data_IF_386867547975
#
_entry.id   IF_386867547975
#
_cell.length_a   1.000
_cell.length_b   1.000
_cell.length_c   1.000
_cell.angle_alpha   90.00
_cell.angle_beta   90.00
_cell.angle_gamma   90.00
#
_symmetry.space_group_name_H-M   'P 1'
#
loop_
_entity.id
_entity.type
_entity.pdbx_description
1 polymer ?
#
# COMPACT_ATOMS: atom_id res chain seq x y z
N UNK A 1 -83.15 -48.96 -46.56
CA UNK A 1 -83.66 -49.89 -45.33
C UNK A 1 -82.19 -49.99 -44.82
N UNK A 2 -82.57 -49.05 -43.49
CA UNK A 2 -81.02 -48.85 -42.59
C UNK A 2 -80.30 -47.95 -43.18
N UNK A 3 -80.34 -46.88 -42.30
CA UNK A 3 -79.38 -45.40 -41.92
C UNK A 3 -78.82 -46.26 -40.96
N UNK A 4 -77.35 -46.39 -41.27
CA UNK A 4 -76.34 -45.89 -39.87
C UNK A 4 -75.63 -44.69 -39.86
N UNK A 5 -76.03 -43.98 -38.55
CA UNK A 5 -75.78 -42.69 -38.04
C UNK A 5 -74.57 -42.80 -37.10
N UNK A 6 -73.01 -42.61 -37.52
CA UNK A 6 -72.21 -42.70 -36.38
C UNK A 6 -71.98 -41.41 -35.91
N UNK A 7 -71.64 -41.06 -34.67
CA UNK A 7 -71.67 -39.89 -34.04
C UNK A 7 -70.07 -39.23 -33.90
N UNK A 8 -70.08 -37.62 -34.29
CA UNK A 8 -68.08 -36.95 -34.72
C UNK A 8 -68.10 -36.95 -33.01
N UNK A 9 -66.89 -37.55 -32.58
CA UNK A 9 -65.60 -37.55 -31.65
C UNK A 9 -65.02 -36.04 -31.84
N UNK A 10 -65.55 -35.26 -31.28
CA UNK A 10 -64.93 -33.31 -30.93
C UNK A 10 -63.40 -34.04 -29.98
N UNK A 11 -62.24 -33.98 -30.59
CA UNK A 11 -61.13 -33.90 -30.38
C UNK A 11 -60.96 -32.45 -29.45
N UNK A 12 -60.89 -32.53 -28.06
CA UNK A 12 -60.05 -31.29 -27.28
C UNK A 12 -58.92 -31.28 -27.34
N UNK A 13 -57.83 -30.40 -28.60
CA UNK A 13 -56.45 -30.20 -28.11
C UNK A 13 -56.68 -28.81 -26.74
N UNK A 14 -55.87 -29.34 -26.20
CA UNK A 14 -55.52 -28.94 -24.93
C UNK A 14 -53.97 -28.10 -25.13
N UNK A 15 -53.76 -26.59 -25.68
CA UNK A 15 -52.93 -26.36 -25.61
C UNK A 15 -52.23 -25.46 -24.49
N UNK A 16 -51.12 -26.61 -24.12
CA UNK A 16 -50.75 -25.96 -22.94
C UNK A 16 -49.39 -25.01 -23.36
N UNK A 17 -49.72 -23.44 -23.10
CA UNK A 17 -48.66 -22.58 -22.82
C UNK A 17 -47.84 -22.81 -22.12
N UNK A 18 -46.64 -22.79 -22.35
CA UNK A 18 -45.29 -23.11 -21.92
C UNK A 18 -45.23 -21.15 -21.70
N UNK A 19 -45.14 -21.19 -20.12
CA UNK A 19 -44.84 -19.43 -19.70
C UNK A 19 -43.08 -19.84 -19.82
N UNK A 20 -42.51 -18.91 -20.44
CA UNK A 20 -40.82 -18.33 -20.22
C UNK A 20 -40.62 -17.95 -18.29
N UNK A 21 -40.43 -18.81 -17.70
CA UNK A 21 -39.63 -17.98 -16.60
C UNK A 21 -38.28 -17.26 -17.03
N UNK A 22 -38.82 -15.58 -16.52
CA UNK A 22 -37.48 -14.99 -16.88
C UNK A 22 -36.69 -14.61 -15.51
N UNK A 23 -35.77 -15.42 -15.65
CA UNK A 23 -34.78 -15.16 -14.32
C UNK A 23 -34.42 -14.17 -14.10
N UNK A 24 -35.01 -13.12 -13.66
CA UNK A 24 -34.02 -12.04 -13.10
C UNK A 24 -32.85 -12.07 -12.89
N UNK A 25 -31.66 -12.12 -13.02
CA UNK A 25 -30.47 -11.53 -12.53
C UNK A 25 -30.43 -10.56 -11.75
N UNK A 26 -30.58 -10.68 -10.77
CA UNK A 26 -30.51 -9.70 -9.64
C UNK A 26 -28.65 -9.40 -9.28
N UNK A 27 -28.21 -8.63 -10.25
CA UNK A 27 -26.91 -7.60 -10.16
C UNK A 27 -27.18 -7.43 -9.06
N UNK A 28 -26.43 -7.69 -7.86
CA UNK A 28 -26.36 -6.99 -5.93
C UNK A 28 -25.06 -6.12 -6.73
N UNK A 29 -25.29 -4.81 -6.20
CA UNK A 29 -23.76 -3.88 -6.35
C UNK A 29 -22.80 -4.30 -5.93
N UNK A 30 -21.64 -4.83 -6.37
CA UNK A 30 -20.19 -4.83 -5.61
C UNK A 30 -20.01 -3.97 -4.31
N UNK A 31 -20.39 -4.00 -3.64
CA UNK A 31 -19.93 -2.82 -2.61
C UNK A 31 -18.36 -3.14 -1.99
N UNK A 32 -17.87 -2.27 -2.67
CA UNK A 32 -16.18 -1.94 -2.53
C UNK A 32 -15.99 -2.45 -1.17
N UNK A 33 -15.73 -3.52 -0.84
CA UNK A 33 -15.21 -3.76 0.79
C UNK A 33 -14.55 -2.55 1.12
N UNK A 34 -14.68 -2.01 2.30
CA UNK A 34 -13.65 -0.82 3.27
C UNK A 34 -12.53 -1.23 3.63
N UNK A 35 -11.56 -0.27 3.34
CA UNK A 35 -9.83 -0.87 3.30
C UNK A 35 -9.34 -1.68 4.61
N UNK A 36 -8.88 -2.67 4.53
CA UNK A 36 -8.68 -3.56 5.88
C UNK A 36 -7.27 -3.34 6.48
N UNK A 37 -6.62 -3.36 8.40
CA UNK A 37 -5.72 -2.84 8.24
C UNK A 37 -4.71 -3.95 7.99
N UNK A 38 -3.38 -3.75 7.73
CA UNK A 38 -2.96 -4.94 7.00
C UNK A 38 -1.56 -5.20 8.33
N UNK A 39 -1.87 -6.11 9.59
CA UNK A 39 -0.79 -6.64 10.83
C UNK A 39 0.46 -7.20 9.94
N UNK A 40 1.35 -6.42 10.25
CA UNK A 40 2.91 -6.55 9.95
C UNK A 40 3.55 -8.12 10.95
N UNK A 41 4.15 -8.73 10.50
CA UNK A 41 4.69 -9.57 11.17
C UNK A 41 6.04 -9.02 11.96
N UNK A 42 6.57 -9.80 13.25
CA UNK A 42 7.16 -9.23 13.94
C UNK A 42 8.60 -8.69 13.15
N UNK A 43 9.21 -7.81 12.96
CA UNK A 43 10.52 -7.23 12.43
C UNK A 43 11.62 -8.00 12.87
N UNK A 44 12.25 -8.61 11.90
CA UNK A 44 13.29 -9.70 12.01
C UNK A 44 14.92 -8.48 12.34
N UNK A 45 15.08 -8.53 13.24
CA UNK A 45 15.99 -7.22 13.43
C UNK A 45 17.68 -7.95 13.45
N UNK A 46 17.64 -9.30 13.62
CA UNK A 46 18.98 -10.20 13.74
C UNK A 46 19.43 -10.35 12.34
N UNK A 47 20.40 -10.46 11.53
CA UNK A 47 20.90 -11.03 9.98
C UNK A 47 21.09 -9.53 9.49
N UNK A 48 21.01 -9.37 7.98
CA UNK A 48 21.36 -8.69 7.03
C UNK A 48 23.00 -8.64 6.73
N UNK A 49 23.48 -7.88 5.84
CA UNK A 49 24.73 -7.32 5.58
C UNK A 49 24.87 -6.56 6.47
N UNK A 50 26.84 -6.86 7.06
CA UNK A 50 27.42 -5.86 7.56
C UNK A 50 27.37 -4.43 7.15
N UNK A 51 27.30 -3.12 8.10
CA UNK A 51 27.20 -2.17 8.09
C UNK A 51 28.32 -1.14 6.85
N UNK A 52 29.43 -2.05 6.95
CA UNK A 52 30.34 -1.12 6.01
C UNK A 52 30.43 -1.72 4.01
N UNK A 53 29.69 -2.96 3.85
CA UNK A 53 29.32 -3.70 3.14
C UNK A 53 27.95 -2.94 2.28
N UNK A 54 27.43 -2.78 3.39
CA UNK A 54 25.78 -2.38 2.49
C UNK A 54 26.18 -0.39 2.68
N UNK A 55 26.97 0.37 3.28
CA UNK A 55 27.09 1.64 2.83
C UNK A 55 28.00 1.31 1.68
N UNK A 56 29.00 0.73 0.74
CA UNK A 56 29.49 0.30 0.01
C UNK A 56 28.73 0.09 -1.23
N UNK A 57 27.75 -0.46 -1.31
CA UNK A 57 26.91 -1.05 -2.09
C UNK A 57 25.63 0.09 -2.37
N UNK A 58 25.07 1.27 -0.89
CA UNK A 58 24.02 1.56 -1.00
C UNK A 58 24.28 2.57 -2.32
N UNK A 59 23.46 2.64 -3.24
CA UNK A 59 23.32 3.46 -4.46
C UNK A 59 21.11 3.63 -4.68
N UNK A 60 21.49 4.88 -5.65
CA UNK A 60 20.18 4.97 -5.99
C UNK A 60 19.65 4.64 -7.11
N UNK A 61 18.34 3.48 -7.23
CA UNK A 61 17.98 3.11 -8.47
C UNK A 61 16.98 3.34 -8.85
N UNK A 62 16.26 3.57 -10.14
CA UNK A 62 15.04 3.94 -10.50
C UNK A 62 14.25 3.23 -11.07
N UNK A 63 14.88 2.17 -11.16
CA UNK A 63 14.03 0.77 -11.89
C UNK A 63 13.22 -0.44 -11.27
N UNK A 64 12.31 -0.83 -11.05
CA UNK A 64 11.60 -1.82 -10.34
C UNK A 64 11.21 -2.63 -11.37
N UNK A 65 10.46 -3.78 -10.83
CA UNK A 65 9.91 -5.30 -10.95
C UNK A 65 8.67 -5.24 -10.52
N UNK A 66 7.56 -5.51 -10.78
CA UNK A 66 6.75 -5.30 -10.76
C UNK A 66 6.21 -6.73 -8.99
N UNK A 67 7.10 -7.31 -9.03
CA UNK A 67 7.10 -8.24 -7.49
C UNK A 67 6.90 -7.53 -6.86
N UNK A 68 5.99 -8.42 -5.95
CA UNK A 68 4.83 -8.15 -4.38
C UNK A 68 6.10 -8.29 -3.41
N UNK A 69 6.71 -7.03 -2.55
CA UNK A 69 7.09 -7.19 -1.54
C UNK A 69 6.53 -8.28 -0.41
N UNK A 70 7.08 -9.17 0.27
CA UNK A 70 6.64 -10.24 1.06
C UNK A 70 6.26 -9.38 2.53
N UNK A 71 5.15 -9.81 3.09
CA UNK A 71 4.60 -9.07 4.53
C UNK A 71 5.84 -8.93 5.29
N UNK A 72 6.80 -9.80 5.69
CA UNK A 72 7.90 -9.98 6.48
C UNK A 72 8.98 -8.93 5.76
N UNK A 73 9.38 -8.82 4.44
CA UNK A 73 10.11 -7.66 4.10
C UNK A 73 9.30 -6.10 4.41
N UNK A 74 8.25 -6.04 3.74
CA UNK A 74 7.59 -4.82 4.11
C UNK A 74 7.59 -4.66 6.01
N UNK A 75 7.70 -5.73 6.93
CA UNK A 75 7.75 -5.18 8.08
C UNK A 75 9.26 -4.61 8.72
N UNK A 76 10.16 -5.60 7.99
CA UNK A 76 11.76 -4.92 8.42
C UNK A 76 11.65 -4.06 7.90
N UNK A 77 11.10 -3.57 6.38
CA UNK A 77 11.57 -2.39 5.80
C UNK A 77 11.45 -0.58 6.74
N UNK A 78 9.54 -1.22 6.93
CA UNK A 78 9.36 -0.22 7.99
C UNK A 78 9.41 0.00 9.51
N UNK A 79 10.10 -1.27 10.03
CA UNK A 79 11.19 -0.87 11.79
C UNK A 79 12.60 -0.50 11.18
N UNK A 80 13.10 -0.87 10.28
CA UNK A 80 14.49 -0.20 10.19
C UNK A 80 13.83 1.25 9.69
N UNK A 81 13.46 1.84 8.88
CA UNK A 81 12.84 3.20 8.82
C UNK A 81 12.93 3.84 9.69
N UNK A 82 11.54 3.63 10.41
CA UNK A 82 11.54 4.09 11.78
C UNK A 82 10.10 3.52 13.10
N UNK A 83 11.01 2.61 12.98
CA UNK A 83 10.50 1.60 14.11
C UNK A 83 10.52 2.00 15.49
N UNK A 84 9.79 1.33 16.73
CA UNK A 84 10.45 1.38 17.58
C UNK A 84 11.67 0.28 17.98
N UNK A 85 12.73 0.85 18.09
CA UNK A 85 13.81 0.15 18.97
C UNK A 85 14.50 -0.03 20.56
N UNK A 86 13.66 1.16 21.17
CA UNK A 86 13.69 1.32 22.65
C UNK A 86 12.16 1.33 23.52
N UNK A 87 12.13 0.84 24.63
CA UNK A 87 10.78 1.43 25.35
C UNK A 87 10.44 3.10 25.34
N UNK A 88 9.23 3.14 25.56
CA UNK A 88 9.15 4.96 26.48
C UNK A 88 9.35 5.04 27.53
N UNK A 89 10.81 5.97 27.76
CA UNK A 89 10.84 6.47 28.85
C UNK A 89 10.42 7.56 29.33
N UNK A 90 9.87 7.98 30.40
CA UNK A 90 9.61 8.97 31.28
C UNK A 90 9.37 10.43 30.88
N UNK A 91 10.97 10.63 30.70
CA UNK A 91 11.40 12.03 30.24
C UNK A 91 11.77 12.19 28.55
N UNK A 92 11.75 11.12 27.96
CA UNK A 92 12.37 11.26 26.25
C UNK A 92 11.41 10.48 25.26
N UNK A 93 10.05 9.79 25.28
CA UNK A 93 9.16 9.48 24.85
C UNK A 93 10.03 7.90 24.31
N UNK A 94 9.24 6.91 23.51
CA UNK A 94 9.84 5.64 22.77
C UNK A 94 11.14 6.27 21.65
N UNK A 95 11.82 5.44 21.72
CA UNK A 95 13.33 5.47 20.85
C UNK A 95 13.23 4.70 19.78
N UNK A 96 13.23 5.70 18.49
CA UNK A 96 13.40 5.33 17.27
C UNK A 96 14.07 4.81 16.43
N UNK A 97 14.54 3.73 15.18
CA UNK A 97 15.35 3.42 14.35
C UNK A 97 16.14 4.38 13.89
N UNK A 98 15.61 5.72 13.54
CA UNK A 98 16.34 7.03 12.74
C UNK A 98 15.65 8.02 14.12
N UNK A 99 17.16 8.63 14.20
CA UNK A 99 17.03 10.33 15.17
C UNK A 99 15.81 11.10 14.92
N UNK A 100 15.16 12.01 15.50
CA UNK A 100 14.26 13.34 15.42
C UNK A 100 14.83 14.14 16.08
N UNK A 101 15.05 14.89 15.39
CA UNK A 101 15.23 16.68 16.30
C UNK A 101 14.51 17.42 17.08
N UNK A 102 14.88 17.22 18.73
CA UNK A 102 14.38 17.42 19.57
C UNK A 102 13.28 16.63 20.44
N UNK A 103 13.55 15.24 19.64
CA UNK A 103 12.72 13.87 19.64
C UNK A 103 11.31 14.12 19.23
N UNK A 104 11.20 14.80 18.32
CA UNK A 104 9.72 15.83 17.95
C UNK A 104 8.92 13.81 17.56
N UNK A 105 9.72 13.37 16.77
CA UNK A 105 9.10 12.23 15.94
C UNK A 105 7.43 12.74 15.22
N UNK A 106 7.72 13.59 14.77
CA UNK A 106 6.30 14.01 13.81
C UNK A 106 6.45 13.31 12.64
N UNK A 107 7.35 13.03 11.95
CA UNK A 107 7.10 12.43 10.98
C UNK A 107 6.30 10.97 10.66
N UNK A 108 5.00 10.92 9.61
CA UNK A 108 4.14 10.25 9.08
C UNK A 108 4.62 9.45 8.17
N UNK A 109 4.55 8.15 8.78
CA UNK A 109 5.18 7.36 6.98
C UNK A 109 3.69 6.51 6.70
N UNK A 110 3.34 7.01 5.32
CA UNK A 110 2.50 7.04 4.60
C UNK A 110 2.79 5.54 3.26
N UNK A 111 2.12 4.17 3.39
CA UNK A 111 2.71 3.46 2.47
C UNK A 111 1.84 2.99 1.55
N UNK A 112 2.09 3.65 0.51
CA UNK A 112 1.26 3.01 -1.04
C UNK A 112 1.57 2.48 -1.18
N UNK A 113 0.71 1.13 -1.63
CA UNK A 113 0.43 -0.16 -2.19
C UNK A 113 -0.38 0.19 -3.22
N UNK A 114 -0.68 -1.13 -3.87
CA UNK A 114 -1.15 -1.26 -5.34
C UNK A 114 -3.04 -1.36 -4.44
N UNK A 115 -2.87 -1.63 -3.20
CA UNK A 115 -4.43 -1.40 -2.77
C UNK A 115 -4.57 -0.53 -2.10
N UNK A 116 -3.75 0.28 -1.69
CA UNK A 116 -4.54 1.77 -1.21
C UNK A 116 -3.25 2.62 -0.43
N UNK A 117 -3.65 3.25 0.16
CA UNK A 117 -2.49 4.09 1.18
C UNK A 117 -2.73 3.96 2.30
N UNK A 118 -1.84 3.61 3.39
CA UNK A 118 -1.66 3.18 4.90
C UNK A 118 -0.76 4.39 5.71
N UNK A 119 -1.16 4.67 6.97
CA UNK A 119 -0.63 5.17 7.88
C UNK A 119 0.50 3.57 8.71
N UNK A 120 1.74 3.92 8.72
CA UNK A 120 2.49 2.62 9.12
C UNK A 120 2.24 3.45 10.89
N UNK A 121 1.70 1.79 11.55
CA UNK A 121 1.88 2.16 13.14
C UNK A 121 3.04 1.79 13.78
N UNK A 122 4.12 2.06 14.09
CA UNK A 122 5.40 1.36 14.59
C UNK A 122 4.76 1.23 16.35
N UNK A 123 3.68 1.74 16.99
CA UNK A 123 3.82 0.18 18.40
C UNK A 123 2.65 -0.59 18.25
N UNK A 124 1.78 -1.00 17.38
CA UNK A 124 0.87 -1.82 16.83
C UNK A 124 1.72 -2.64 15.94
N UNK A 125 2.80 -2.32 15.26
CA UNK A 125 3.38 -3.03 13.89
C UNK A 125 2.08 -3.44 12.86
N UNK A 126 1.69 -2.09 12.44
CA UNK A 126 0.46 -2.61 11.41
C UNK A 126 0.14 -1.48 10.59
N UNK A 127 -0.23 -1.77 9.40
CA UNK A 127 -0.49 -0.23 8.60
C UNK A 127 -2.05 -0.11 8.93
N UNK A 128 -2.72 1.34 9.17
CA UNK A 128 -3.98 1.45 9.46
C UNK A 128 -4.72 2.00 7.89
N UNK A 129 -5.50 2.02 7.70
CA UNK A 129 -6.13 2.08 6.30
C UNK A 129 -6.35 4.02 5.99
N UNK A 130 -5.73 4.75 5.53
CA UNK A 130 -6.25 5.80 5.16
C UNK A 130 -7.12 5.69 3.73
N UNK A 131 -6.98 5.30 2.65
CA UNK A 131 -7.36 5.52 1.44
C UNK A 131 -7.26 4.27 0.44
N UNK A 132 -8.44 3.97 0.09
CA UNK A 132 -8.83 2.45 -0.95
C UNK A 132 -8.43 2.35 -2.21
N UNK A 133 -7.68 1.83 -2.70
CA UNK A 133 -7.76 1.74 -4.43
C UNK A 133 -5.98 2.07 -4.98
N UNK A 134 -5.72 1.81 -6.16
CA UNK A 134 -4.35 2.16 -6.09
C UNK A 134 -4.11 3.29 -7.03
N UNK A 135 -3.36 4.15 -5.74
CA UNK A 135 -3.53 5.93 -6.38
C UNK A 135 -2.09 5.63 -6.60
N UNK A 136 -1.23 5.03 -6.97
CA UNK A 136 0.54 5.17 -7.20
C UNK A 136 0.39 6.33 -8.99
N UNK A 137 -0.10 6.09 -9.70
CA UNK A 137 -0.39 6.89 -10.67
C UNK A 137 -1.43 8.11 -10.66
N UNK A 138 -1.65 8.30 -9.96
CA UNK A 138 -2.23 9.78 -9.54
C UNK A 138 -1.75 10.71 -8.45
N UNK A 139 -0.85 9.99 -7.82
CA UNK A 139 0.25 10.34 -6.64
C UNK A 139 1.59 11.03 -7.19
N UNK A 140 2.00 9.56 -7.82
CA UNK A 140 3.39 9.22 -8.31
C UNK A 140 3.42 10.06 -9.98
N UNK A 141 4.89 9.73 -10.07
CA UNK A 141 5.03 10.02 -11.54
C UNK A 141 5.74 8.87 -12.25
N UNK A 142 5.66 8.43 -13.63
CA UNK A 142 6.90 7.22 -14.00
C UNK A 142 8.01 7.26 -14.33
N UNK A 143 8.53 6.97 -13.21
CA UNK A 143 8.63 5.33 -13.21
C UNK A 143 8.51 5.10 -11.54
N UNK A 144 8.39 5.94 -10.79
CA UNK A 144 8.05 5.79 -9.71
C UNK A 144 6.56 4.82 -8.95
N UNK A 145 5.87 4.96 -9.76
CA UNK A 145 4.62 4.41 -9.83
C UNK A 145 4.47 2.55 -10.26
N UNK A 146 5.96 2.38 -10.12
CA UNK A 146 6.13 0.85 -10.46
C UNK A 146 6.67 0.35 -9.49
N UNK A 147 7.06 0.88 -8.30
CA UNK A 147 7.81 0.13 -7.25
C UNK A 147 6.40 -0.38 -6.75
N UNK A 148 6.94 -1.77 -6.11
CA UNK A 148 5.61 -2.04 -5.28
C UNK A 148 5.12 -1.01 -3.56
N UNK A 149 5.88 -0.72 -3.63
CA UNK A 149 6.02 0.03 -2.21
C UNK A 149 6.34 1.45 -2.07
N UNK A 150 5.86 2.26 -1.90
CA UNK A 150 6.51 3.49 -1.77
C UNK A 150 6.11 4.23 -0.62
N UNK A 151 7.25 4.69 0.50
CA UNK A 151 7.19 5.76 1.09
C UNK A 151 6.94 6.90 1.48
N UNK A 152 5.86 7.84 1.77
CA UNK A 152 5.34 9.15 1.66
C UNK A 152 5.71 9.23 2.81
N UNK A 153 6.25 10.08 2.69
CA UNK A 153 7.21 10.92 4.31
C UNK A 153 6.03 12.62 4.74
N UNK A 154 5.17 12.52 5.32
CA UNK A 154 4.29 13.34 5.67
C UNK A 154 4.97 14.24 7.77
N UNK A 155 4.98 15.53 7.09
CA UNK A 155 5.21 16.21 8.48
C UNK A 155 4.38 17.24 8.69
N UNK A 156 4.64 17.84 10.53
CA UNK A 156 3.44 18.82 10.62
C UNK A 156 4.26 20.29 9.36
N UNK A 157 3.49 21.16 9.06
CA UNK A 157 4.19 22.29 8.35
C UNK A 157 4.31 23.12 9.17
N UNK A 158 3.95 23.05 10.58
CA UNK A 158 5.26 24.19 11.74
C UNK A 158 6.67 22.98 11.82
N UNK A 159 6.69 22.05 11.78
CA UNK A 159 8.24 21.61 12.21
C UNK A 159 9.42 22.20 11.40
N UNK A 160 10.26 22.89 11.49
CA UNK A 160 11.36 23.73 11.04
C UNK A 160 12.61 22.32 10.66
N UNK A 161 12.44 20.74 11.42
CA UNK A 161 13.53 19.62 11.20
C UNK A 161 12.77 19.37 10.40
N UNK A 162 11.80 18.80 9.94
CA UNK A 162 11.18 17.77 9.23
C UNK A 162 11.56 17.18 8.03
N UNK A 163 12.44 18.04 7.47
CA UNK A 163 13.40 17.81 6.14
C UNK A 163 14.70 17.57 6.69
N UNK A 164 15.35 17.33 7.69
CA UNK A 164 16.57 16.93 8.06
C UNK A 164 16.18 15.19 8.96
N UNK A 165 14.62 15.17 10.16
CA UNK A 165 14.56 13.90 9.92
C UNK A 165 14.12 13.23 8.86
N UNK A 166 13.29 13.04 7.70
CA UNK A 166 12.80 12.72 6.71
C UNK A 166 14.00 12.24 5.93
N UNK A 167 15.69 12.51 6.24
CA UNK A 167 16.24 12.38 5.50
C UNK A 167 17.50 11.31 6.63
N UNK A 168 17.51 11.48 7.83
CA UNK A 168 17.49 9.98 8.76
C UNK A 168 17.11 9.13 8.47
N UNK A 169 15.55 9.12 8.28
CA UNK A 169 14.49 7.81 7.53
C UNK A 169 14.92 7.24 6.33
N UNK A 170 14.98 8.16 5.52
CA UNK A 170 15.46 8.01 4.20
C UNK A 170 16.42 7.23 4.01
N UNK A 171 17.78 7.69 4.67
CA UNK A 171 18.84 6.73 4.65
C UNK A 171 18.91 5.27 5.44
N UNK A 172 18.01 5.15 6.62
CA UNK A 172 17.71 3.71 6.74
C UNK A 172 17.03 2.83 6.11
N UNK A 173 15.90 3.58 4.94
CA UNK A 173 15.17 3.04 4.12
C UNK A 173 16.15 2.39 2.84
N UNK A 174 17.40 3.32 2.32
CA UNK A 174 18.64 3.10 2.00
C UNK A 174 19.47 1.62 1.96
N UNK A 175 19.80 1.62 3.38
CA UNK A 175 20.79 1.16 3.94
C UNK A 175 19.83 -0.89 4.39
N UNK A 176 18.67 -0.52 4.25
CA UNK A 176 17.81 -1.68 4.38
C UNK A 176 17.54 -2.11 2.78
N UNK A 177 17.54 -1.51 2.13
CA UNK A 177 17.47 -1.94 0.54
C UNK A 177 18.91 -2.52 -0.15
N UNK A 178 19.80 -2.09 0.18
CA UNK A 178 20.94 -2.34 -0.08
C UNK A 178 21.08 -3.39 1.04
N UNK A 179 20.96 -3.88 1.71
CA UNK A 179 21.03 -4.91 2.20
C UNK A 179 20.49 -6.38 2.17
N UNK A 180 18.93 -5.84 1.46
CA UNK A 180 18.52 -6.79 1.13
C UNK A 180 18.27 -7.57 -0.17
N UNK A 181 19.39 -6.24 -1.44
CA UNK A 181 19.44 -6.61 -2.57
C UNK A 181 18.14 -5.60 -3.40
N UNK A 182 17.24 -4.86 -2.22
CA UNK A 182 16.59 -3.96 -2.97
C UNK A 182 16.88 -3.08 -4.02
N UNK A 183 16.41 -2.20 -4.84
CA UNK A 183 16.35 -1.14 -5.33
C UNK A 183 15.32 -0.08 -5.05
N UNK A 184 15.96 1.25 -4.62
CA UNK A 184 15.31 2.12 -3.84
C UNK A 184 15.66 3.57 -4.75
N UNK A 185 14.30 4.54 -4.45
CA UNK A 185 14.61 5.93 -5.01
C UNK A 185 14.28 6.92 -3.93
N UNK A 186 14.78 7.50 -3.70
CA UNK A 186 14.27 8.98 -2.33
C UNK A 186 14.05 10.02 -3.83
N UNK A 187 12.77 11.18 -3.74
CA UNK A 187 12.79 11.75 -4.57
C UNK A 187 11.36 12.74 -3.61
N UNK A 188 11.65 14.03 -4.47
CA UNK A 188 10.68 14.92 -4.13
C UNK A 188 8.89 14.88 -4.70
N UNK A 189 7.60 15.08 -4.19
CA UNK A 189 6.69 14.86 -4.51
C UNK A 189 6.03 15.78 -5.09
N UNK A 190 4.84 15.85 -5.64
CA UNK A 190 4.12 17.06 -6.42
C UNK A 190 3.30 17.55 -5.16
N UNK A 191 3.71 18.23 -3.71
CA UNK A 191 2.68 18.01 -2.77
C UNK A 191 1.14 18.33 -2.78
N UNK A 192 1.18 19.43 -3.57
CA UNK A 192 -0.21 20.17 -4.06
C UNK A 192 -1.22 18.67 -4.50
N UNK A 193 -0.68 17.57 -4.99
CA UNK A 193 -1.06 16.58 -5.79
C UNK A 193 -1.42 15.81 -4.65
N UNK A 194 -0.51 15.27 -4.11
CA UNK A 194 -0.73 14.27 -2.66
C UNK A 194 -1.61 14.96 -1.81
N UNK A 195 -1.89 16.39 -1.25
CA UNK A 195 -2.33 17.01 -0.82
C UNK A 195 -3.64 16.37 -0.94
N UNK A 196 -3.99 16.84 -2.05
CA UNK A 196 -5.76 17.03 -2.72
C UNK A 196 -5.89 15.48 -2.72
N UNK A 197 -5.01 14.34 -2.96
CA UNK A 197 -5.73 12.84 -3.04
C UNK A 197 -5.61 12.53 -2.04
N UNK A 198 -5.29 12.89 -1.29
CA UNK A 198 -5.58 12.09 0.56
C UNK A 198 -5.90 13.22 1.00
N UNK A 199 -6.43 14.54 0.93
CA UNK A 199 -7.06 15.31 1.93
C UNK A 199 -6.55 15.64 2.87
N UNK A 200 -4.73 15.93 3.04
CA UNK A 200 -4.15 16.42 4.14
C UNK A 200 -5.12 17.57 4.30
N UNK A 201 -4.87 17.69 5.67
CA UNK A 201 -4.95 19.02 6.76
C UNK A 201 -3.89 19.92 6.19
N UNK A 202 -4.72 21.56 6.18
CA UNK A 202 -3.09 22.11 6.42
C UNK A 202 -2.11 22.53 7.54
N UNK A 203 -2.27 21.68 8.41
CA UNK A 203 -1.11 21.39 9.54
C UNK A 203 -0.46 20.17 8.80
N UNK A 204 -0.74 19.24 8.35
CA UNK A 204 0.03 18.12 7.39
C UNK A 204 0.42 18.38 6.15
N UNK A 205 1.96 18.23 5.69
CA UNK A 205 2.43 18.58 4.56
C UNK A 205 3.15 17.24 3.84
N UNK A 206 2.91 16.77 2.49
CA UNK A 206 3.82 15.57 2.51
C UNK A 206 5.44 16.18 1.53
N UNK A 207 6.49 15.48 1.77
CA UNK A 207 7.77 16.35 2.15
C UNK A 207 8.50 15.41 0.82
N UNK A 208 8.54 14.02 1.09
CA UNK A 208 9.33 13.41 -0.19
C UNK A 208 8.61 11.86 -0.78
N UNK A 209 8.74 11.13 -0.88
CA UNK A 209 8.55 10.11 -1.33
C UNK A 209 9.52 9.07 -1.40
N UNK A 210 9.82 8.10 -1.09
CA UNK A 210 10.91 6.90 -1.06
C UNK A 210 10.19 5.35 -2.14
N UNK A 211 10.49 4.99 -3.15
CA UNK A 211 9.88 3.54 -3.64
C UNK A 211 10.83 3.01 -3.21
N UNK A 212 10.48 1.41 -3.02
CA UNK A 212 11.20 0.41 -2.99
C UNK A 212 10.70 -0.56 -3.52
N UNK A 213 11.57 -1.34 -4.47
CA UNK A 213 11.31 -2.72 -4.72
C UNK A 213 12.45 -3.58 -5.19
N UNK A 214 12.04 -4.57 -6.08
CA UNK A 214 12.92 -5.49 -6.80
C UNK A 214 13.60 -5.41 -7.67
N UNK A 215 14.97 -5.49 -7.83
CA UNK A 215 15.05 -4.47 -9.33
C UNK A 215 14.69 -5.46 -10.30
N UNK A 216 14.71 -5.15 -11.64
CA UNK A 216 14.24 -5.76 -12.68
C UNK A 216 15.37 -7.51 -13.05
N UNK A 217 14.76 -8.32 -13.49
CA UNK A 217 15.00 -9.57 -13.66
C UNK A 217 16.02 -9.55 -14.95
N UNK A 218 16.75 -9.63 -15.40
CA UNK A 218 17.43 -9.67 -16.13
C UNK A 218 17.09 -10.29 -17.16
N UNK A 219 17.33 -9.61 -18.88
CA UNK A 219 16.55 -10.50 -19.86
C UNK A 219 16.99 -11.86 -20.18
N UNK A 220 16.41 -13.12 -20.50
CA UNK A 220 16.85 -14.38 -20.70
C UNK A 220 17.98 -14.14 -22.12
#
# INVERSE_FOLDING_TARGET
MDTCTRPCLNSIQRSTALLPLLAALLVVPAFAQPLQPIPLPKPQIAGGMPLMQVLAQRHTTRTFDDRDLSLQTLSNLLWSAFGINRPREVMRGMGRTAPSAMNSQDIELDVILPTGVYAYDAEQNLLRPILAGDLRASMLTEPEARAHVTILYVADAKDTFAQVDTGFIGQNVYLFAASEGLNAWFYTVKADRVTAALKLPNTRIPLYAQSVGYPPTPPK
#
